data_IF_452680165321
#
_entry.id   IF_452680165321
#
_cell.length_a   1.000
_cell.length_b   1.000
_cell.length_c   1.000
_cell.angle_alpha   90.00
_cell.angle_beta   90.00
_cell.angle_gamma   90.00
#
_symmetry.space_group_name_H-M   'P 1'
#
loop_
_entity.id
_entity.type
_entity.pdbx_description
1 polymer ?
#
# COMPACT_ATOMS: atom_id res chain seq x y z
N UNK A 1 8.73 -7.07 -47.59
CA UNK A 1 8.06 -7.29 -49.00
C UNK A 1 6.80 -8.10 -48.33
N UNK A 2 5.94 -7.85 -48.59
CA UNK A 2 4.67 -9.04 -48.31
C UNK A 2 4.71 -10.02 -49.62
N UNK A 3 5.05 -11.86 -48.57
CA UNK A 3 4.85 -12.55 -49.59
C UNK A 3 3.81 -12.79 -50.43
N UNK A 4 3.81 -12.85 -51.94
CA UNK A 4 3.33 -13.50 -53.04
C UNK A 4 2.26 -14.55 -52.25
N UNK A 5 2.93 -15.34 -51.47
CA UNK A 5 1.93 -16.22 -50.61
C UNK A 5 1.07 -15.89 -50.09
N UNK A 6 -0.25 -16.35 -50.38
CA UNK A 6 -1.57 -15.66 -49.81
C UNK A 6 -1.83 -16.50 -48.44
N UNK A 7 -1.70 -15.24 -47.52
CA UNK A 7 -2.12 -15.91 -45.76
C UNK A 7 -2.99 -16.48 -45.53
N UNK A 8 -2.63 -17.94 -44.63
CA UNK A 8 -3.51 -19.29 -45.03
C UNK A 8 -4.99 -18.43 -43.91
N UNK A 9 -5.00 -17.36 -42.88
CA UNK A 9 -5.57 -17.18 -41.90
C UNK A 9 -6.16 -16.01 -42.70
N UNK A 10 -5.86 -14.91 -43.65
CA UNK A 10 -6.30 -13.81 -43.85
C UNK A 10 -8.04 -13.76 -44.33
N UNK A 11 -8.54 -15.09 -44.70
CA UNK A 11 -9.89 -15.50 -44.87
C UNK A 11 -10.74 -14.94 -43.25
N UNK A 12 -10.46 -15.55 -42.48
CA UNK A 12 -10.76 -15.44 -41.60
C UNK A 12 -10.84 -13.70 -40.75
N UNK A 13 -9.52 -13.57 -40.88
CA UNK A 13 -9.80 -11.87 -40.47
C UNK A 13 -10.49 -10.98 -41.49
N UNK A 14 -10.79 -11.21 -43.15
CA UNK A 14 -11.31 -10.35 -43.30
C UNK A 14 -12.74 -10.68 -42.80
N UNK A 15 -13.18 -12.02 -42.14
CA UNK A 15 -14.62 -12.27 -41.84
C UNK A 15 -14.72 -11.33 -40.62
N UNK A 16 -13.92 -11.56 -39.76
CA UNK A 16 -13.69 -10.66 -38.05
C UNK A 16 -14.10 -9.47 -38.74
N UNK A 17 -13.27 -8.53 -39.46
CA UNK A 17 -13.92 -6.74 -40.09
C UNK A 17 -14.94 -6.67 -40.53
N UNK A 18 -15.49 -7.73 -41.21
CA UNK A 18 -16.87 -8.01 -42.02
C UNK A 18 -17.80 -7.93 -40.81
N UNK A 19 -18.09 -8.56 -40.01
CA UNK A 19 -18.38 -8.83 -38.86
C UNK A 19 -19.01 -7.78 -37.74
N UNK A 20 -17.54 -7.27 -37.37
CA UNK A 20 -17.56 -5.96 -36.92
C UNK A 20 -18.33 -5.15 -37.32
N UNK A 21 -18.23 -4.59 -39.19
CA UNK A 21 -18.81 -3.64 -39.75
C UNK A 21 -20.47 -3.80 -39.08
N UNK A 22 -20.71 -4.93 -39.68
CA UNK A 22 -21.92 -5.29 -39.49
C UNK A 22 -22.87 -4.93 -38.25
N UNK A 23 -21.82 -5.53 -37.34
CA UNK A 23 -22.32 -5.51 -35.68
C UNK A 23 -21.97 -4.14 -34.79
N UNK A 24 -21.75 -3.13 -35.76
CA UNK A 24 -21.52 -2.02 -34.65
C UNK A 24 -19.96 -1.82 -34.08
N UNK A 25 -19.12 -3.24 -34.33
CA UNK A 25 -17.96 -3.28 -33.65
C UNK A 25 -18.24 -4.04 -32.58
N UNK A 26 -18.91 -4.53 -32.24
CA UNK A 26 -19.09 -5.66 -31.09
C UNK A 26 -19.02 -6.97 -31.36
N UNK A 27 -17.73 -7.27 -30.50
CA UNK A 27 -16.99 -8.35 -30.50
C UNK A 27 -17.75 -9.46 -29.95
N UNK A 28 -18.47 -9.29 -29.04
CA UNK A 28 -18.90 -10.22 -28.37
C UNK A 28 -20.49 -11.07 -29.49
N UNK A 29 -20.35 -10.44 -30.56
CA UNK A 29 -21.53 -10.97 -31.20
C UNK A 29 -20.43 -12.06 -32.69
N UNK A 30 -19.41 -11.42 -32.63
CA UNK A 30 -18.52 -11.79 -33.81
C UNK A 30 -17.85 -13.44 -32.87
N UNK A 31 -18.06 -13.74 -31.80
CA UNK A 31 -16.98 -14.95 -31.03
C UNK A 31 -16.81 -15.92 -31.98
N UNK A 32 -18.16 -16.01 -32.79
CA UNK A 32 -17.43 -17.71 -33.76
C UNK A 32 -16.56 -17.53 -34.60
N UNK A 33 -16.58 -16.33 -35.19
CA UNK A 33 -15.36 -16.11 -36.51
C UNK A 33 -13.85 -15.56 -35.89
N UNK A 34 -14.23 -15.73 -34.17
CA UNK A 34 -12.94 -15.17 -33.69
C UNK A 34 -12.33 -16.75 -33.39
N UNK A 35 -13.61 -17.33 -32.98
CA UNK A 35 -12.50 -18.84 -32.64
C UNK A 35 -12.34 -19.24 -34.13
N UNK A 36 -12.95 -19.42 -35.02
CA UNK A 36 -12.79 -20.16 -36.22
C UNK A 36 -10.64 -19.39 -37.08
N UNK A 37 -10.59 -18.00 -36.60
CA UNK A 37 -9.56 -17.61 -36.69
C UNK A 37 -8.65 -17.97 -35.83
N UNK A 38 -8.72 -18.38 -34.46
CA UNK A 38 -7.95 -19.05 -33.43
C UNK A 38 -7.45 -20.40 -33.99
N UNK A 39 -8.76 -21.20 -34.66
CA UNK A 39 -8.40 -22.53 -34.92
C UNK A 39 -7.57 -22.03 -36.41
N UNK A 40 -7.57 -21.49 -37.14
CA UNK A 40 -6.85 -20.89 -38.20
C UNK A 40 -5.06 -20.93 -37.82
N UNK A 41 -5.09 -20.39 -36.73
CA UNK A 41 -3.80 -19.90 -35.84
C UNK A 41 -3.21 -20.82 -35.54
N UNK A 42 -4.29 -21.85 -34.67
CA UNK A 42 -3.39 -23.11 -34.21
C UNK A 42 -2.34 -23.95 -34.88
N UNK A 43 -3.09 -23.76 -36.29
CA UNK A 43 -2.62 -24.49 -37.37
C UNK A 43 -1.13 -24.07 -38.22
N UNK A 44 -1.46 -23.02 -38.30
CA UNK A 44 -0.79 -21.93 -39.30
C UNK A 44 0.12 -20.58 -38.54
N UNK A 45 0.16 -20.83 -37.23
CA UNK A 45 0.56 -19.56 -36.54
C UNK A 45 2.14 -19.44 -36.89
N UNK A 46 2.62 -20.12 -37.73
CA UNK A 46 4.15 -19.74 -38.29
C UNK A 46 4.22 -18.99 -39.75
N UNK A 47 3.38 -19.43 -39.96
CA UNK A 47 3.13 -18.92 -41.62
C UNK A 47 2.37 -17.65 -41.67
N UNK A 48 1.45 -17.54 -41.22
CA UNK A 48 0.24 -16.75 -41.22
C UNK A 48 0.75 -15.16 -40.43
N UNK A 49 1.24 -14.05 -40.72
CA UNK A 49 1.18 -12.83 -40.12
C UNK A 49 -0.27 -12.67 -39.37
N UNK A 50 -1.06 -12.76 -39.86
CA UNK A 50 -2.39 -12.41 -39.08
C UNK A 50 -2.91 -12.93 -37.94
N UNK A 51 -1.84 -14.01 -37.35
CA UNK A 51 -1.84 -14.80 -36.37
C UNK A 51 -1.26 -14.27 -35.30
N UNK A 52 -0.41 -13.16 -35.01
CA UNK A 52 0.05 -12.12 -34.43
C UNK A 52 -0.45 -11.50 -33.04
N UNK A 53 -2.21 -11.39 -33.36
CA UNK A 53 -2.78 -10.46 -32.69
C UNK A 53 -4.10 -11.54 -32.01
N UNK A 54 -3.52 -12.87 -32.13
CA UNK A 54 -4.59 -13.54 -31.40
C UNK A 54 -4.79 -14.59 -30.05
N UNK A 55 -4.79 -14.34 -29.21
CA UNK A 55 -4.64 -15.39 -28.06
C UNK A 55 -5.09 -16.57 -28.28
N UNK A 56 -3.97 -17.41 -28.13
CA UNK A 56 -4.09 -19.02 -28.56
C UNK A 56 -4.71 -20.08 -27.21
N UNK A 57 -4.62 -19.12 -26.10
CA UNK A 57 -4.97 -19.53 -24.76
C UNK A 57 -6.22 -19.86 -24.68
N UNK A 58 -6.46 -18.45 -24.72
CA UNK A 58 -8.23 -17.97 -24.79
C UNK A 58 -9.00 -18.29 -25.39
N UNK A 59 -9.78 -19.35 -25.41
CA UNK A 59 -11.33 -19.77 -25.87
C UNK A 59 -12.45 -18.56 -25.97
N UNK A 60 -12.86 -18.66 -27.13
CA UNK A 60 -14.02 -17.23 -27.49
C UNK A 60 -15.59 -17.64 -27.54
N UNK A 61 -15.21 -19.04 -27.43
CA UNK A 61 -17.04 -19.49 -27.23
C UNK A 61 -17.09 -19.64 -25.90
N UNK A 62 -17.94 -19.02 -25.38
CA UNK A 62 -18.52 -19.10 -23.78
C UNK A 62 -18.83 -20.25 -23.55
N UNK A 63 -18.30 -21.47 -22.80
CA UNK A 63 -18.42 -22.66 -22.07
C UNK A 63 -20.00 -22.32 -21.67
N UNK A 64 -20.76 -23.01 -21.51
CA UNK A 64 -22.37 -22.66 -21.10
C UNK A 64 -22.64 -22.60 -19.81
N UNK A 65 -21.29 -22.89 -18.77
CA UNK A 65 -20.93 -22.98 -17.34
C UNK A 65 -20.18 -22.24 -16.80
N UNK A 66 -19.20 -21.55 -17.17
CA UNK A 66 -18.44 -20.88 -16.55
C UNK A 66 -18.17 -19.17 -17.03
N UNK A 67 -19.19 -18.53 -16.52
CA UNK A 67 -19.41 -16.77 -16.29
C UNK A 67 -18.10 -16.40 -15.44
N UNK A 68 -16.81 -16.95 -14.97
CA UNK A 68 -15.71 -16.61 -14.55
C UNK A 68 -14.26 -16.05 -14.82
N UNK A 69 -13.87 -15.61 -15.67
CA UNK A 69 -12.37 -14.88 -16.34
C UNK A 69 -13.02 -13.72 -17.70
N UNK A 70 -13.90 -12.39 -17.24
CA UNK A 70 -13.10 -11.06 -18.84
C UNK A 70 -11.75 -10.88 -18.07
N UNK A 71 -10.64 -11.27 -19.16
CA UNK A 71 -9.71 -10.56 -19.23
C UNK A 71 -10.47 -9.16 -20.15
N UNK A 72 -11.06 -8.31 -19.62
CA UNK A 72 -11.46 -7.00 -20.29
C UNK A 72 -12.62 -6.30 -19.93
N UNK A 73 -13.15 -6.61 -18.69
CA UNK A 73 -14.71 -6.17 -17.89
C UNK A 73 -14.56 -5.29 -16.65
N UNK A 74 -14.79 -4.96 -16.47
CA UNK A 74 -14.77 -4.07 -14.96
C UNK A 74 -15.52 -4.86 -13.75
N UNK A 75 -14.73 -5.27 -12.70
CA UNK A 75 -15.00 -5.99 -12.08
C UNK A 75 -16.71 -6.20 -11.73
N UNK A 76 -17.12 -7.59 -11.74
CA UNK A 76 -18.21 -7.91 -11.18
C UNK A 76 -18.90 -7.15 -10.17
N UNK A 77 -20.18 -6.67 -10.15
CA UNK A 77 -20.80 -5.82 -9.17
C UNK A 77 -20.77 -6.47 -8.01
N UNK A 78 -21.14 -7.54 -8.10
CA UNK A 78 -20.64 -8.59 -6.56
C UNK A 78 -18.92 -8.00 -6.09
N UNK A 79 -18.39 -7.99 -6.62
CA UNK A 79 -16.99 -8.09 -5.95
C UNK A 79 -16.60 -6.51 -5.33
N UNK A 80 -17.51 -5.51 -6.41
CA UNK A 80 -17.50 -3.85 -5.81
C UNK A 80 -18.09 -3.69 -4.50
N UNK A 81 -19.14 -4.61 -5.02
CA UNK A 81 -19.88 -4.28 -3.63
C UNK A 81 -19.49 -4.60 -2.25
N UNK A 82 -18.54 -5.69 -2.59
CA UNK A 82 -18.08 -6.60 -1.42
C UNK A 82 -16.77 -5.35 -0.80
N UNK A 83 -15.99 -5.07 -1.86
CA UNK A 83 -15.07 -4.02 -1.86
C UNK A 83 -14.89 -2.96 -0.91
N UNK A 84 -16.04 -2.55 -1.52
CA UNK A 84 -17.09 -0.87 -1.17
C UNK A 84 -17.13 -1.30 0.41
N UNK A 85 -17.93 -2.74 0.70
CA UNK A 85 -18.99 -2.84 2.39
C UNK A 85 -17.13 -3.02 2.89
N UNK A 86 -16.46 -3.60 2.62
CA UNK A 86 -14.89 -3.79 3.29
C UNK A 86 -14.36 -2.67 3.69
N UNK A 87 -15.05 -1.54 2.88
CA UNK A 87 -13.73 0.15 3.11
C UNK A 87 -14.87 0.35 4.56
N UNK A 88 -16.34 0.53 3.58
CA UNK A 88 -17.19 0.97 4.88
C UNK A 88 -16.77 0.19 6.17
N UNK A 89 -16.79 -0.57 6.28
CA UNK A 89 -16.18 -1.41 7.88
C UNK A 89 -15.09 -1.08 8.04
N UNK A 90 -13.85 -0.76 7.61
CA UNK A 90 -12.57 -0.72 8.14
C UNK A 90 -12.90 0.85 8.36
N UNK A 91 -13.32 1.57 7.18
CA UNK A 91 -13.52 3.44 7.95
C UNK A 91 -14.77 3.28 8.74
N UNK A 92 -15.32 2.57 9.38
CA UNK A 92 -16.30 2.26 10.57
C UNK A 92 -15.78 1.86 12.08
N UNK A 93 -14.56 1.26 11.71
CA UNK A 93 -13.95 0.21 12.75
C UNK A 93 -12.87 1.84 13.25
N UNK A 94 -12.49 2.43 11.96
CA UNK A 94 -10.88 3.24 12.49
C UNK A 94 -11.41 4.48 13.12
N UNK A 95 -12.50 4.79 12.89
CA UNK A 95 -13.79 5.78 13.73
C UNK A 95 -14.02 5.47 15.14
N UNK A 96 -14.25 4.30 15.41
CA UNK A 96 -14.09 3.56 16.98
C UNK A 96 -12.73 3.65 17.37
N UNK A 97 -11.65 3.57 16.74
CA UNK A 97 -10.54 3.67 17.71
C UNK A 97 -10.00 4.54 18.11
N UNK A 98 -10.47 5.63 17.84
CA UNK A 98 -9.83 7.28 18.34
C UNK A 98 -10.87 8.18 19.50
N UNK A 99 -11.15 7.13 20.67
CA UNK A 99 -11.44 7.57 21.82
C UNK A 99 -10.74 6.82 23.08
N UNK A 100 -9.44 7.35 23.10
CA UNK A 100 -9.10 6.65 24.56
C UNK A 100 -9.70 7.56 25.84
N UNK A 101 -10.12 6.57 26.56
CA UNK A 101 -10.36 6.53 27.65
C UNK A 101 -9.62 8.07 28.45
N UNK A 102 -9.57 9.17 29.08
CA UNK A 102 -8.62 10.20 29.67
C UNK A 102 -8.57 9.33 31.00
N UNK A 103 -7.84 7.86 31.13
CA UNK A 103 -6.81 7.20 32.33
C UNK A 103 -6.01 8.46 32.21
N UNK A 104 -5.59 8.47 33.97
CA UNK A 104 -4.24 9.00 33.79
C UNK A 104 -3.31 8.12 33.82
N UNK A 105 -2.30 9.48 33.10
CA UNK A 105 -0.69 9.02 33.07
C UNK A 105 -0.03 7.58 33.51
N UNK A 106 -0.59 8.23 34.89
CA UNK A 106 0.48 7.50 36.02
C UNK A 106 -0.34 5.64 35.73
N UNK A 107 -1.36 5.54 35.49
CA UNK A 107 -2.22 4.12 35.15
C UNK A 107 -1.42 3.51 34.26
N UNK A 108 -0.67 4.47 32.89
CA UNK A 108 -0.89 3.82 32.05
C UNK A 108 1.17 3.22 31.63
N UNK A 109 1.86 4.03 32.13
CA UNK A 109 3.14 3.40 32.79
C UNK A 109 3.77 3.82 34.30
N UNK A 110 3.15 2.57 35.20
CA UNK A 110 3.73 2.46 35.94
C UNK A 110 5.12 2.79 36.56
N UNK A 111 5.90 2.18 35.47
CA UNK A 111 7.41 2.02 36.07
C UNK A 111 8.12 3.54 35.86
N UNK A 112 7.36 4.21 34.48
CA UNK A 112 8.07 5.53 34.31
C UNK A 112 7.64 6.03 35.96
N UNK A 113 6.31 6.42 36.02
CA UNK A 113 5.92 7.13 37.14
C UNK A 113 6.89 6.82 38.57
N UNK A 114 7.29 5.65 38.85
CA UNK A 114 8.11 5.00 39.92
C UNK A 114 9.83 5.48 39.65
N UNK A 115 10.30 5.39 38.25
CA UNK A 115 11.59 6.23 37.63
C UNK A 115 11.65 7.43 38.05
N UNK A 116 10.82 8.49 37.63
CA UNK A 116 10.64 9.60 37.57
C UNK A 116 10.34 10.19 39.01
N UNK A 117 9.79 9.02 39.82
CA UNK A 117 9.82 10.02 41.58
C UNK A 117 11.17 9.75 42.11
N UNK A 118 11.93 8.38 42.33
CA UNK A 118 13.09 7.97 42.36
C UNK A 118 13.83 8.81 41.96
N UNK A 119 14.18 9.19 40.76
CA UNK A 119 15.26 9.94 40.42
C UNK A 119 15.05 11.37 40.86
N UNK A 120 14.24 11.93 41.14
CA UNK A 120 13.35 12.87 41.61
C UNK A 120 14.16 13.68 43.30
N UNK A 121 13.42 12.34 43.62
CA UNK A 121 13.82 12.51 45.07
C UNK A 121 15.45 12.14 45.23
N UNK A 122 15.93 11.42 44.23
CA UNK A 122 17.46 11.04 45.00
C UNK A 122 18.15 12.79 44.42
N UNK A 123 17.89 13.32 43.25
CA UNK A 123 18.01 14.68 42.68
C UNK A 123 18.25 15.36 43.94
N UNK A 124 17.12 15.61 44.56
CA UNK A 124 16.95 16.30 46.02
C UNK A 124 17.43 16.27 47.05
N UNK A 125 18.02 14.72 46.81
CA UNK A 125 18.75 14.26 48.74
C UNK A 125 20.41 14.13 47.99
N UNK A 126 20.28 14.02 46.91
CA UNK A 126 22.10 14.17 46.58
C UNK A 126 22.46 15.97 46.00
N UNK A 127 21.79 16.25 46.04
CA UNK A 127 21.99 17.77 45.63
C UNK A 127 22.86 18.39 46.97
N UNK A 128 22.21 18.19 47.89
CA UNK A 128 22.75 18.85 49.30
C UNK A 128 24.27 19.05 49.35
N UNK A 129 24.79 17.62 49.20
CA UNK A 129 26.44 17.63 48.56
C UNK A 129 27.08 18.17 47.98
N UNK A 130 26.41 18.37 46.56
CA UNK A 130 27.15 19.54 45.58
C UNK A 130 26.60 20.63 46.24
N UNK A 131 26.04 21.30 46.44
CA UNK A 131 25.34 22.68 47.05
C UNK A 131 26.36 23.48 48.31
N UNK A 132 27.02 22.65 48.71
CA UNK A 132 28.10 23.05 50.29
C UNK A 132 29.80 22.98 49.40
N UNK A 133 30.03 21.89 47.96
CA UNK A 133 31.46 21.72 47.40
C UNK A 133 31.34 23.41 46.08
N UNK A 134 29.88 23.83 46.49
CA UNK A 134 30.31 25.77 45.84
C UNK A 134 29.97 26.43 46.25
N UNK A 135 29.47 26.84 47.26
CA UNK A 135 28.73 28.22 48.11
C UNK A 135 29.21 27.81 49.73
N UNK A 136 30.58 27.12 49.61
CA UNK A 136 31.28 27.13 51.25
C UNK A 136 31.96 28.86 51.34
N UNK A 137 31.39 29.88 52.10
CA UNK A 137 31.96 30.92 52.43
C UNK A 137 33.85 30.89 52.26
N UNK A 138 34.23 31.86 51.48
CA UNK A 138 35.67 31.65 51.42
C UNK A 138 36.51 32.09 53.02
N UNK A 139 37.46 31.53 53.81
CA UNK A 139 37.51 31.52 54.65
C UNK A 139 38.10 33.20 54.84
N UNK A 140 37.54 33.23 55.89
CA UNK A 140 38.41 35.17 56.04
C UNK A 140 39.88 34.92 56.04
N UNK A 141 40.50 36.03 55.50
CA UNK A 141 41.67 36.37 55.64
C UNK A 141 42.05 36.69 56.95
N UNK A 142 43.20 35.88 57.17
CA UNK A 142 43.84 36.14 58.45
C UNK A 142 44.47 37.41 58.51
N UNK A 143 44.22 37.75 59.93
CA UNK A 143 44.36 39.49 60.92
C UNK A 143 45.49 39.42 60.81
N UNK A 144 46.03 40.19 59.95
CA UNK A 144 47.18 41.30 60.30
C UNK A 144 47.53 42.14 61.71
N UNK A 145 47.75 41.55 62.48
CA UNK A 145 47.89 42.47 64.08
C UNK A 145 48.75 43.73 63.45
N UNK A 146 48.70 44.26 63.25
CA UNK A 146 50.07 45.77 63.20
C UNK A 146 49.88 46.69 64.47
N UNK A 147 51.11 46.79 65.43
CA UNK A 147 51.20 47.23 66.93
C UNK A 147 51.20 48.46 66.86
N UNK A 148 50.51 49.38 68.25
CA UNK A 148 50.24 50.08 67.70
C UNK A 148 51.59 51.39 67.82
N UNK A 149 50.73 52.38 67.19
CA UNK A 149 52.14 53.51 67.09
C UNK A 149 52.47 54.59 68.67
N UNK A 150 53.52 54.24 68.84
CA UNK A 150 54.10 55.07 70.03
C UNK A 150 53.11 56.69 70.06
N UNK A 151 53.23 57.60 70.79
CA UNK A 151 52.94 59.01 71.24
C UNK A 151 53.20 59.21 72.34
#
# INVERSE_FOLDING_TARGET
MSDTRKDPCKPNACRIQACLTKNHYQEDKCLDVLEAMRQCCLKWHKESLCCSGIDLEKTYLPDASQEKNPIGKSPPKEIQDLLDQKEQQQANQRRRTAVLPKRSWIQRNPRLFQICFITGSLLVFFSKPLFDCFIADPLPPPETKVPPHKR
#
